data_IF_396865630010
#
_entry.id   IF_396865630010
#
_cell.length_a   1.000
_cell.length_b   1.000
_cell.length_c   1.000
_cell.angle_alpha   90.00
_cell.angle_beta   90.00
_cell.angle_gamma   90.00
#
_symmetry.space_group_name_H-M   'P 1'
#
loop_
_entity.id
_entity.type
_entity.pdbx_description
1 polymer ?
#
# COMPACT_ATOMS: atom_id res chain seq x y z
N UNK A 1 -23.20 -8.67 -9.84
CA UNK A 1 -21.99 -9.28 -9.68
C UNK A 1 -21.67 -9.91 -8.68
N UNK A 2 -21.69 -11.39 -8.47
CA UNK A 2 -21.19 -12.12 -7.56
C UNK A 2 -19.57 -11.91 -7.21
N UNK A 3 -19.16 -12.10 -6.26
CA UNK A 3 -18.48 -12.21 -5.38
C UNK A 3 -16.90 -13.20 -6.28
N UNK A 4 -17.74 -14.26 -7.10
CA UNK A 4 -17.12 -15.69 -7.35
C UNK A 4 -16.30 -14.77 -9.05
N UNK A 5 -17.23 -13.94 -9.55
CA UNK A 5 -17.05 -13.85 -10.98
C UNK A 5 -15.75 -12.53 -10.98
N UNK A 6 -16.22 -11.99 -9.90
CA UNK A 6 -14.82 -10.53 -9.56
C UNK A 6 -13.90 -11.29 -9.59
N UNK A 7 -13.40 -12.24 -8.67
CA UNK A 7 -12.02 -13.00 -8.07
C UNK A 7 -11.56 -13.26 -9.53
N UNK A 8 -12.86 -13.65 -10.20
CA UNK A 8 -12.28 -14.74 -11.30
C UNK A 8 -11.63 -13.92 -12.40
N UNK A 9 -12.40 -12.61 -12.17
CA UNK A 9 -12.02 -11.75 -13.53
C UNK A 9 -10.39 -11.08 -13.42
N UNK A 10 -10.40 -11.31 -11.95
CA UNK A 10 -9.32 -9.89 -11.19
C UNK A 10 -8.04 -11.08 -11.29
N UNK A 11 -8.33 -12.16 -11.07
CA UNK A 11 -7.08 -13.35 -11.45
C UNK A 11 -6.31 -13.22 -12.80
N UNK A 12 -7.40 -13.51 -13.69
CA UNK A 12 -7.10 -13.37 -15.17
C UNK A 12 -6.71 -12.21 -15.45
N UNK A 13 -6.73 -10.85 -14.84
CA UNK A 13 -5.91 -9.91 -15.21
C UNK A 13 -4.63 -9.78 -14.53
N UNK A 14 -4.63 -10.50 -13.23
CA UNK A 14 -3.29 -10.77 -12.21
C UNK A 14 -2.22 -11.42 -13.30
N UNK A 15 -2.76 -12.63 -14.08
CA UNK A 15 -2.12 -13.34 -14.78
C UNK A 15 -1.77 -12.70 -16.12
N UNK A 16 -2.43 -11.63 -16.24
CA UNK A 16 -2.17 -10.82 -17.72
C UNK A 16 -1.24 -10.10 -17.51
N UNK A 17 -0.70 -9.81 -16.48
CA UNK A 17 -0.07 -8.39 -15.50
C UNK A 17 1.60 -9.25 -14.73
N UNK A 18 1.02 -10.55 -14.76
CA UNK A 18 2.16 -11.08 -13.50
C UNK A 18 3.75 -10.55 -13.80
N UNK A 19 3.91 -9.85 -14.64
CA UNK A 19 5.18 -9.01 -14.49
C UNK A 19 5.05 -7.92 -13.95
N UNK A 20 4.15 -7.20 -13.93
CA UNK A 20 3.80 -6.01 -13.26
C UNK A 20 3.68 -6.42 -11.39
N UNK A 21 4.29 -5.49 -10.81
CA UNK A 21 4.16 -5.41 -9.43
C UNK A 21 2.74 -5.32 -8.92
N UNK A 22 2.55 -6.09 -8.14
CA UNK A 22 1.35 -5.74 -7.27
C UNK A 22 1.42 -4.73 -6.11
N UNK A 23 0.51 -3.81 -6.21
CA UNK A 23 0.95 -2.72 -5.33
C UNK A 23 -0.42 -2.67 -4.64
N UNK A 24 -0.74 -2.71 -3.11
CA UNK A 24 -1.71 -2.33 -2.08
C UNK A 24 -1.59 -1.36 -2.15
N UNK A 25 -2.66 -0.42 -1.58
CA UNK A 25 -2.80 1.24 -1.62
C UNK A 25 -3.63 1.21 -0.12
N UNK A 26 -3.59 2.06 0.67
CA UNK A 26 -3.89 1.71 1.84
C UNK A 26 -4.67 3.07 1.88
N UNK A 27 -5.82 3.49 1.97
CA UNK A 27 -6.12 5.26 2.31
C UNK A 27 -7.60 5.30 2.93
N UNK A 28 -7.96 5.56 3.57
CA UNK A 28 -9.55 6.02 3.99
C UNK A 28 -10.19 6.73 2.85
N UNK A 29 -9.37 7.98 2.07
CA UNK A 29 -9.93 8.23 0.92
C UNK A 29 -9.80 7.91 -0.41
N UNK A 30 -11.12 6.99 -0.81
CA UNK A 30 -11.03 6.59 -2.26
C UNK A 30 -10.60 7.37 -3.35
N UNK A 31 -11.21 8.80 -3.18
CA UNK A 31 -10.40 9.21 -4.35
C UNK A 31 -8.64 9.31 -4.17
N UNK A 32 -8.21 9.52 -3.68
CA UNK A 32 -6.40 9.20 -3.36
C UNK A 32 -6.09 7.72 -4.13
N UNK A 33 -6.64 6.86 -3.65
CA UNK A 33 -6.26 5.89 -4.65
C UNK A 33 -6.88 6.19 -5.73
N UNK A 34 -7.84 6.58 -6.38
CA UNK A 34 -8.15 6.49 -7.86
C UNK A 34 -6.92 7.35 -8.89
N UNK A 35 -6.84 8.53 -7.89
CA UNK A 35 -5.43 9.30 -8.62
C UNK A 35 -4.10 8.75 -8.25
N UNK A 36 -4.12 7.92 -7.64
CA UNK A 36 -2.48 6.75 -7.82
C UNK A 36 -2.98 5.61 -8.91
N UNK A 37 -4.35 5.16 -9.39
CA UNK A 37 -4.01 4.09 -10.39
C UNK A 37 -4.06 4.74 -11.61
N UNK A 38 -4.51 6.10 -11.76
CA UNK A 38 -4.60 7.16 -12.96
C UNK A 38 -3.19 7.09 -13.43
N UNK A 39 -2.26 7.16 -12.47
CA UNK A 39 -0.92 7.51 -12.87
C UNK A 39 -0.28 6.03 -12.51
N UNK A 40 -0.53 5.24 -11.90
CA UNK A 40 0.36 4.08 -11.92
C UNK A 40 0.03 3.08 -12.30
N UNK A 41 -1.01 2.59 -13.13
CA UNK A 41 -1.63 1.23 -13.43
C UNK A 41 -0.83 0.70 -14.71
N UNK A 42 0.09 1.68 -15.03
CA UNK A 42 0.63 1.14 -16.78
C UNK A 42 1.76 0.78 -16.02
N UNK A 43 2.35 0.49 -14.84
CA UNK A 43 3.24 0.01 -14.12
C UNK A 43 3.25 -0.86 -13.04
N UNK A 44 2.20 -0.94 -12.48
CA UNK A 44 1.93 -1.57 -11.04
C UNK A 44 0.33 -2.10 -11.10
N UNK A 45 -0.02 -3.42 -10.78
CA UNK A 45 -1.12 -4.05 -10.67
C UNK A 45 -1.44 -3.29 -9.17
N UNK A 46 -2.75 -2.46 -9.20
CA UNK A 46 -2.97 -1.96 -7.92
C UNK A 46 -4.31 -2.55 -7.17
N UNK A 47 -4.22 -2.88 -5.99
CA UNK A 47 -5.48 -3.28 -5.63
C UNK A 47 -5.88 -1.87 -3.89
N UNK A 48 -6.79 -1.88 -3.51
CA UNK A 48 -7.00 -0.73 -2.73
C UNK A 48 -8.03 -1.63 -1.05
N UNK A 49 -7.32 -1.16 0.01
CA UNK A 49 -8.16 -0.87 1.48
C UNK A 49 -7.77 0.15 1.67
N UNK A 50 -9.18 0.21 2.31
CA UNK A 50 -9.75 1.60 3.07
C UNK A 50 -9.58 1.58 4.59
N UNK A 51 -8.83 0.72 5.43
CA UNK A 51 -8.55 1.05 6.38
C UNK A 51 -7.38 -0.29 6.86
N UNK A 52 -6.65 -0.41 8.16
CA UNK A 52 -5.36 -0.94 8.36
C UNK A 52 -6.35 -2.22 8.82
N UNK A 53 -7.29 -2.24 9.17
CA UNK A 53 -7.83 -3.87 9.55
C UNK A 53 -8.08 -4.48 8.14
N UNK A 54 -8.57 -3.67 7.00
CA UNK A 54 -8.81 -4.43 5.64
C UNK A 54 -7.51 -4.45 4.91
N UNK A 55 -6.77 -3.41 5.14
CA UNK A 55 -4.81 -4.01 4.97
C UNK A 55 -4.47 -5.17 5.16
N UNK A 56 -4.80 -5.42 6.68
CA UNK A 56 -3.97 -7.11 7.25
C UNK A 56 -4.62 -7.87 6.10
N UNK A 57 -5.76 -7.71 6.13
CA UNK A 57 -6.61 -9.09 5.67
C UNK A 57 -6.43 -8.95 3.92
N UNK A 58 -6.80 -7.91 3.38
CA UNK A 58 -6.16 -8.27 1.76
C UNK A 58 -4.96 -8.74 1.48
N UNK A 59 -4.02 -8.42 2.63
CA UNK A 59 -2.28 -8.54 1.87
C UNK A 59 -2.08 -10.01 2.44
N UNK A 60 -2.84 -10.73 3.67
CA UNK A 60 -2.70 -11.97 3.98
C UNK A 60 -3.11 -12.81 3.01
N UNK A 61 -4.65 -12.47 2.24
CA UNK A 61 -5.05 -13.30 1.16
C UNK A 61 -4.65 -13.22 0.02
N UNK A 62 -3.82 -12.37 0.24
CA UNK A 62 -3.17 -12.26 -1.55
C UNK A 62 -2.05 -11.23 -1.53
N UNK A 63 -0.94 -11.56 -0.81
CA UNK A 63 0.39 -10.65 -0.53
C UNK A 63 0.90 -9.97 -1.71
N UNK A 64 0.95 -8.49 -1.47
CA UNK A 64 1.53 -7.30 -2.81
C UNK A 64 2.68 -7.40 -2.62
N UNK A 65 2.96 -6.87 -3.27
CA UNK A 65 4.72 -6.76 -3.71
C UNK A 65 5.20 -5.47 -2.53
N UNK A 66 4.39 -4.38 -2.34
CA UNK A 66 4.95 -3.42 -1.32
C UNK A 66 3.02 -3.11 -1.28
N UNK A 67 3.12 -2.25 -0.48
CA UNK A 67 2.43 -1.48 0.21
C UNK A 67 2.53 -0.01 0.78
N UNK A 68 1.54 0.85 -0.01
CA UNK A 68 1.66 1.89 0.09
C UNK A 68 0.51 2.59 1.43
N UNK A 69 0.83 2.95 1.97
CA UNK A 69 0.38 3.14 3.31
C UNK A 69 0.38 4.51 4.17
N UNK A 70 -1.38 5.44 3.91
CA UNK A 70 -1.58 6.30 4.55
C UNK A 70 -1.25 6.46 6.11
N UNK A 71 -0.57 7.56 6.80
CA UNK A 71 -0.31 7.41 8.00
C UNK A 71 -1.72 7.86 8.91
N UNK A 72 -2.33 8.97 8.26
CA UNK A 72 -3.21 9.20 8.72
C UNK A 72 -4.84 8.52 8.43
N UNK A 73 -5.34 7.52 9.46
CA UNK A 73 -6.66 7.25 8.78
C UNK A 73 -7.07 7.07 10.73
N UNK A 74 -8.60 7.30 10.48
CA UNK A 74 -9.26 7.14 11.52
C UNK A 74 -9.19 5.54 11.83
N UNK A 75 -9.26 5.65 13.58
CA UNK A 75 -9.26 3.88 13.79
C UNK A 75 -7.90 3.44 14.19
N UNK A 76 -7.51 2.44 13.31
CA UNK A 76 -6.44 1.94 13.55
C UNK A 76 -5.30 2.66 12.16
N UNK A 77 -4.35 3.33 12.88
CA UNK A 77 -3.96 4.69 12.27
C UNK A 77 -2.67 3.98 11.45
N UNK A 78 -1.89 4.38 10.44
CA UNK A 78 -0.76 3.79 9.58
C UNK A 78 0.50 3.47 10.43
N UNK A 79 0.95 3.60 11.73
CA UNK A 79 1.60 3.02 12.59
C UNK A 79 1.67 1.82 13.00
N UNK A 80 0.13 1.84 13.71
CA UNK A 80 -0.33 0.73 13.95
C UNK A 80 -0.68 -0.83 13.38
N UNK A 81 -0.83 -0.23 12.17
CA UNK A 81 -1.02 -0.65 10.47
C UNK A 81 0.22 -1.16 10.31
N UNK A 82 1.34 -0.85 10.34
CA UNK A 82 2.62 -1.59 10.13
C UNK A 82 3.00 -1.95 11.08
N UNK A 83 2.92 -1.62 12.40
CA UNK A 83 3.61 -2.77 12.98
C UNK A 83 2.63 -3.80 13.34
N UNK A 84 1.42 -3.91 12.78
CA UNK A 84 0.69 -5.47 12.79
C UNK A 84 1.60 -6.24 11.32
N UNK A 85 1.28 -5.63 10.68
CA UNK A 85 2.46 -6.39 8.94
C UNK A 85 3.52 -6.59 9.76
N UNK A 86 4.19 -6.20 10.28
CA UNK A 86 5.76 -6.51 10.22
C UNK A 86 5.71 -7.44 11.20
N UNK A 87 4.72 -7.93 12.47
CA UNK A 87 4.53 -8.51 13.68
C UNK A 87 3.42 -9.90 12.70
N UNK A 88 2.93 -9.76 12.07
CA UNK A 88 2.36 -10.87 11.13
C UNK A 88 3.37 -11.81 10.24
N UNK A 89 3.57 -13.21 10.78
CA UNK A 89 4.42 -13.53 9.73
C UNK A 89 4.54 -13.74 8.60
N UNK A 90 2.86 -14.12 7.40
CA UNK A 90 2.40 -13.83 6.59
C UNK A 90 2.74 -12.57 5.76
N UNK A 91 2.97 -11.23 6.45
CA UNK A 91 3.32 -9.81 5.63
C UNK A 91 4.69 -9.37 6.70
N UNK A 92 4.79 -9.94 7.13
CA UNK A 92 6.02 -9.08 7.71
C UNK A 92 7.22 -8.74 6.98
N UNK A 93 7.74 -9.52 5.88
CA UNK A 93 8.81 -9.32 4.96
C UNK A 93 7.90 -8.35 3.42
N UNK A 94 6.95 -8.01 3.45
CA UNK A 94 6.18 -7.47 2.25
C UNK A 94 7.02 -5.67 2.89
N UNK A 95 7.45 -5.14 1.63
CA UNK A 95 7.76 -3.36 1.82
C UNK A 95 6.75 -2.55 2.07
N UNK A 96 6.71 -1.70 3.00
CA UNK A 96 6.14 -0.74 3.65
C UNK A 96 6.66 0.39 3.35
N UNK A 97 5.81 1.34 2.27
CA UNK A 97 6.20 2.70 2.58
C UNK A 97 4.56 3.64 3.14
N UNK A 98 5.52 4.16 4.01
CA UNK A 98 4.13 5.38 4.74
C UNK A 98 4.30 6.67 3.47
N UNK A 99 3.18 7.06 3.71
CA UNK A 99 2.95 8.48 2.74
C UNK A 99 2.06 9.22 4.19
N UNK A 100 2.77 10.39 3.69
CA UNK A 100 1.97 11.28 5.07
C UNK A 100 2.00 12.56 4.75
N UNK A 101 1.27 13.67 5.61
CA UNK A 101 1.61 15.08 5.69
C UNK A 101 2.69 15.44 6.48
N UNK A 102 3.08 14.63 7.68
CA UNK A 102 3.16 14.30 8.45
C UNK A 102 5.24 14.41 8.29
N UNK A 103 5.72 15.67 8.22
CA UNK A 103 7.11 16.13 8.02
C UNK A 103 7.98 16.34 9.13
N UNK A 104 7.59 16.22 10.61
CA UNK A 104 8.46 16.35 11.85
C UNK A 104 9.57 14.71 11.12
N UNK A 105 10.54 15.20 11.93
CA UNK A 105 12.10 14.54 11.75
C UNK A 105 11.38 13.36 12.89
N UNK A 106 10.94 13.47 13.99
CA UNK A 106 10.36 12.72 14.95
C UNK A 106 9.05 11.87 14.47
N UNK A 107 8.14 12.07 13.65
CA UNK A 107 7.13 11.89 12.65
C UNK A 107 7.69 10.36 12.09
N UNK A 108 8.74 11.05 11.19
CA UNK A 108 9.29 9.83 9.98
C UNK A 108 9.48 8.83 10.89
N UNK A 109 10.93 9.37 12.34
CA UNK A 109 11.23 8.23 12.96
C UNK A 109 10.25 7.34 13.81
N UNK A 110 8.66 7.90 14.05
CA UNK A 110 7.64 7.20 14.26
C UNK A 110 7.40 6.08 13.09
N UNK A 111 7.25 5.74 12.28
CA UNK A 111 7.37 5.59 11.04
C UNK A 111 8.41 4.29 10.91
N UNK A 112 9.43 4.79 11.24
CA UNK A 112 10.82 3.76 10.97
C UNK A 112 10.63 2.95 12.36
N UNK A 113 10.33 3.58 13.20
CA UNK A 113 10.22 2.78 14.71
C UNK A 113 9.18 1.87 14.57
N UNK A 114 8.19 1.64 13.95
CA UNK A 114 6.74 0.95 13.19
C UNK A 114 7.25 0.23 12.25
N UNK A 115 8.44 0.22 11.69
CA UNK A 115 9.05 -0.86 10.99
C UNK A 115 8.51 -0.75 9.26
N UNK A 116 8.16 0.59 8.74
CA UNK A 116 8.16 0.78 7.42
C UNK A 116 9.88 0.92 6.85
N UNK A 117 9.35 0.63 5.73
CA UNK A 117 10.68 0.39 4.75
C UNK A 117 11.28 1.79 4.29
N UNK A 118 10.29 3.13 4.03
CA UNK A 118 10.16 4.28 3.12
C UNK A 118 9.15 5.04 3.94
N UNK A 119 9.90 6.21 3.73
CA UNK A 119 8.64 7.66 4.30
C UNK A 119 8.54 8.48 3.06
N UNK A 120 7.53 9.11 2.65
CA UNK A 120 7.62 10.01 2.09
C UNK A 120 6.37 10.90 1.93
N UNK A 121 7.10 12.17 2.32
CA UNK A 121 6.12 13.59 2.66
C UNK A 121 5.53 13.89 1.47
N UNK A 122 3.33 14.17 1.91
CA UNK A 122 3.18 15.05 0.78
C UNK A 122 3.24 16.55 0.88
N UNK A 123 3.22 17.27 -0.24
CA UNK A 123 2.62 16.85 -1.64
C UNK A 123 4.24 16.18 -2.18
N UNK A 124 4.20 15.50 -2.98
CA UNK A 124 5.12 14.34 -3.61
C UNK A 124 4.91 14.52 -4.94
N UNK A 125 5.69 14.47 -6.12
CA UNK A 125 5.69 14.39 -7.19
C UNK A 125 5.35 12.93 -7.44
N UNK A 126 4.16 12.48 -8.47
CA UNK A 126 4.38 11.29 -8.91
C UNK A 126 4.86 10.23 -9.27
N UNK A 127 6.41 10.98 -9.93
CA UNK A 127 7.56 10.33 -10.28
C UNK A 127 8.30 10.23 -9.59
N UNK A 128 8.71 10.72 -8.61
CA UNK A 128 9.34 10.30 -7.35
C UNK A 128 8.63 8.96 -6.44
N UNK A 129 7.93 9.14 -6.25
CA UNK A 129 7.02 8.27 -5.90
C UNK A 129 6.97 6.71 -6.77
N UNK A 130 6.92 6.98 -7.63
CA UNK A 130 7.17 6.01 -8.51
C UNK A 130 8.60 5.23 -8.40
N UNK A 131 9.49 6.21 -8.73
CA UNK A 131 11.05 5.88 -8.72
C UNK A 131 11.37 4.96 -7.40
N UNK A 132 10.51 5.62 -5.54
CA UNK A 132 10.73 5.32 -4.56
C UNK A 132 9.83 3.73 -4.57
N UNK A 133 9.09 3.62 -5.10
CA UNK A 133 7.96 2.23 -4.84
C UNK A 133 9.05 1.63 -6.14
N UNK A 134 9.46 1.71 -6.82
CA UNK A 134 10.25 0.60 -8.04
C UNK A 134 11.71 0.54 -7.22
N UNK A 135 12.21 1.06 -5.96
CA UNK A 135 13.26 0.19 -5.69
C UNK A 135 13.59 0.05 -4.39
N UNK A 136 11.73 -0.84 -4.30
CA UNK A 136 11.50 -1.74 -2.99
C UNK A 136 10.93 -2.56 -3.50
N UNK A 137 10.62 -2.62 -5.26
CA UNK A 137 10.33 -4.07 -5.64
C UNK A 137 10.99 -4.72 -6.63
#
# INVERSE_FOLDING_TARGET
>A
LDCEKEAALNMSTREKRKNAPHLLVVDDEYFNYEMLEMALSGSFELSYANSGTSCLSNAIADPPDAILLDVCMPGLDGYDTCRMLKNTPETKDIPVLMVSGLESEKEQKAGFDAGCDAYVVKPFSMQSLLEKIKSMV
#
